data_IF_965719358299
#
_entry.id   IF_965719358299
#
_cell.length_a   1.000
_cell.length_b   1.000
_cell.length_c   1.000
_cell.angle_alpha   90.00
_cell.angle_beta   90.00
_cell.angle_gamma   90.00
#
_symmetry.space_group_name_H-M   'P 1'
#
loop_
_entity.id
_entity.type
_entity.pdbx_description
1 polymer ?
#
# COMPACT_ATOMS: atom_id res chain seq x y z
N UNK A 1 -18.41 -28.14 25.59
CA UNK A 1 -18.20 -26.84 24.69
C UNK A 1 -18.96 -27.63 22.96
N UNK A 2 -19.54 -26.20 22.84
CA UNK A 2 -20.02 -27.23 20.87
C UNK A 2 -18.83 -26.55 20.41
N UNK A 3 -18.05 -27.12 18.86
CA UNK A 3 -17.32 -26.38 18.30
C UNK A 3 -17.80 -25.30 17.50
N UNK A 4 -16.62 -24.22 17.25
CA UNK A 4 -17.31 -23.51 16.58
C UNK A 4 -16.99 -23.30 15.44
N UNK A 5 -18.30 -23.65 14.57
CA UNK A 5 -18.16 -23.97 13.01
C UNK A 5 -17.18 -22.23 12.30
N UNK A 6 -15.71 -22.90 11.52
CA UNK A 6 -15.44 -21.62 10.55
C UNK A 6 -16.30 -20.63 9.79
N UNK A 7 -16.42 -19.58 9.45
CA UNK A 7 -17.30 -18.54 8.97
C UNK A 7 -17.14 -19.14 7.35
N UNK A 8 -18.31 -19.21 6.77
CA UNK A 8 -17.96 -19.48 5.14
C UNK A 8 -17.66 -18.85 4.55
N UNK A 9 -17.04 -19.00 3.60
CA UNK A 9 -16.27 -17.94 2.60
C UNK A 9 -17.12 -17.87 1.74
N UNK A 10 -16.97 -16.41 1.34
CA UNK A 10 -18.28 -15.74 0.81
C UNK A 10 -17.91 -15.85 -0.68
N UNK A 11 -19.66 -16.39 -1.15
CA UNK A 11 -19.60 -17.06 -2.54
C UNK A 11 -19.23 -15.80 -3.18
N UNK A 12 -18.70 -15.88 -3.83
CA UNK A 12 -18.09 -14.77 -5.13
C UNK A 12 -19.29 -15.37 -6.73
N UNK A 13 -20.18 -14.29 -6.56
CA UNK A 13 -21.40 -14.43 -7.93
C UNK A 13 -20.73 -14.14 -8.89
N UNK A 14 -19.95 -14.89 -9.98
CA UNK A 14 -19.60 -15.44 -11.05
C UNK A 14 -20.16 -13.83 -11.99
N UNK A 15 -19.21 -12.62 -12.22
CA UNK A 15 -18.96 -11.57 -12.90
C UNK A 15 -19.34 -12.25 -14.32
N UNK A 16 -20.39 -11.76 -14.95
CA UNK A 16 -20.16 -12.04 -16.28
C UNK A 16 -18.69 -12.40 -17.19
N UNK A 17 -18.03 -12.73 -17.71
CA UNK A 17 -16.95 -13.23 -18.72
C UNK A 17 -17.35 -12.44 -19.97
N UNK A 18 -17.40 -11.35 -20.55
CA UNK A 18 -17.23 -11.10 -21.93
C UNK A 18 -16.46 -12.02 -22.58
N UNK A 19 -17.48 -12.38 -23.72
CA UNK A 19 -16.81 -13.58 -24.28
C UNK A 19 -16.36 -13.65 -25.75
N UNK A 20 -15.51 -11.90 -25.85
CA UNK A 20 -14.47 -11.80 -26.71
C UNK A 20 -13.04 -11.54 -26.21
N UNK A 21 -12.29 -12.66 -26.65
CA UNK A 21 -10.69 -12.34 -26.85
C UNK A 21 -10.35 -10.89 -27.16
N UNK A 22 -10.05 -9.96 -26.25
CA UNK A 22 -8.90 -9.16 -26.82
C UNK A 22 -7.70 -9.52 -27.85
N UNK A 23 -7.25 -9.30 -28.92
CA UNK A 23 -6.66 -9.30 -29.39
C UNK A 23 -5.00 -9.18 -28.51
N UNK A 24 -4.03 -10.31 -28.34
CA UNK A 24 -3.22 -10.73 -27.76
C UNK A 24 -1.92 -9.50 -27.64
N UNK A 25 -1.73 -8.63 -28.33
CA UNK A 25 -0.93 -7.36 -28.52
C UNK A 25 -1.13 -6.46 -27.86
N UNK A 26 -2.84 -5.80 -27.59
CA UNK A 26 -3.23 -4.35 -27.07
C UNK A 26 -3.13 -4.62 -25.58
N UNK A 27 -2.56 -3.19 -25.06
CA UNK A 27 -2.92 -3.02 -23.54
C UNK A 27 -4.39 -3.16 -22.98
N UNK A 28 -4.18 -4.29 -21.85
CA UNK A 28 -5.62 -4.27 -21.31
C UNK A 28 -5.72 -3.96 -20.19
N UNK A 29 -6.55 -2.65 -19.37
CA UNK A 29 -6.25 -2.18 -18.25
C UNK A 29 -7.37 -1.72 -18.19
N UNK A 30 -7.99 -1.47 -16.99
CA UNK A 30 -9.70 -0.62 -16.02
C UNK A 30 -9.20 0.51 -17.15
N UNK A 31 -10.45 0.71 -17.41
CA UNK A 31 -11.18 2.18 -18.33
C UNK A 31 -10.43 1.75 -20.20
N UNK A 32 -9.59 1.04 -20.44
CA UNK A 32 -9.14 0.57 -21.66
C UNK A 32 -8.92 -0.94 -21.68
N UNK A 33 -9.79 -1.48 -22.77
CA UNK A 33 -10.15 -3.03 -23.01
C UNK A 33 -11.33 -3.59 -21.83
N UNK A 34 -10.66 -2.66 -20.71
CA UNK A 34 -11.30 -3.79 -19.53
C UNK A 34 -12.41 -3.07 -18.55
N UNK A 35 -13.23 -3.36 -18.14
CA UNK A 35 -14.12 -2.54 -17.36
C UNK A 35 -13.55 -1.60 -16.18
N UNK A 36 -14.21 -0.24 -16.25
CA UNK A 36 -13.49 0.64 -15.03
C UNK A 36 -13.57 0.06 -13.66
N UNK A 37 -14.60 -0.72 -13.57
CA UNK A 37 -14.46 -1.69 -11.87
C UNK A 37 -13.88 -2.52 -11.88
N UNK A 38 -12.92 -3.04 -13.26
CA UNK A 38 -12.11 -4.80 -12.94
C UNK A 38 -11.27 -4.71 -11.72
N UNK A 39 -11.28 -5.75 -10.90
CA UNK A 39 -10.70 -5.93 -10.32
C UNK A 39 -9.67 -7.36 -11.09
N UNK A 40 -8.83 -7.67 -10.60
CA UNK A 40 -7.92 -8.73 -10.80
C UNK A 40 -8.36 -9.71 -9.92
N UNK A 41 -8.37 -11.48 -10.04
CA UNK A 41 -8.57 -12.09 -8.99
C UNK A 41 -7.29 -12.02 -7.53
N UNK A 42 -6.08 -11.70 -8.67
CA UNK A 42 -4.89 -11.78 -7.36
C UNK A 42 -4.90 -10.35 -6.97
N UNK A 43 -5.80 -9.44 -7.17
CA UNK A 43 -5.32 -8.04 -6.64
C UNK A 43 -5.52 -8.03 -4.75
N UNK A 44 -4.48 -6.74 -4.56
CA UNK A 44 -4.30 -6.40 -3.09
C UNK A 44 -5.53 -6.42 -2.60
N UNK A 45 -5.98 -6.54 -1.37
CA UNK A 45 -7.01 -5.56 -0.82
C UNK A 45 -7.28 -4.40 -0.86
N UNK A 46 -7.99 -3.76 -1.38
CA UNK A 46 -7.77 -1.99 -0.94
C UNK A 46 -9.60 -2.03 -0.24
N UNK A 47 -9.36 -0.72 0.63
CA UNK A 47 -9.70 0.32 1.40
C UNK A 47 -11.85 0.50 1.12
N UNK A 48 -11.70 0.22 -0.37
CA UNK A 48 -13.16 0.82 -0.81
C UNK A 48 -13.65 -0.81 -0.88
N UNK A 49 -13.20 -1.89 -1.22
CA UNK A 49 -14.39 -2.78 -0.96
C UNK A 49 -13.86 -3.92 -0.79
N UNK A 50 -12.46 -3.87 -0.37
CA UNK A 50 -12.02 -5.61 0.07
C UNK A 50 -11.79 -5.47 1.65
N UNK A 51 -11.29 -4.12 2.32
CA UNK A 51 -11.05 -4.13 3.89
C UNK A 51 -12.18 -3.78 4.45
N UNK A 52 -12.57 -4.85 5.67
CA UNK A 52 -13.13 -4.83 6.57
C UNK A 52 -12.52 -4.83 8.13
N UNK A 53 -11.80 -3.63 8.48
CA UNK A 53 -11.21 -4.04 9.42
C UNK A 53 -12.02 -4.67 10.91
N UNK A 54 -11.21 -5.77 11.32
CA UNK A 54 -11.91 -6.40 12.71
C UNK A 54 -12.18 -5.18 13.81
N UNK A 55 -13.30 -5.58 14.13
CA UNK A 55 -13.75 -4.49 15.22
C UNK A 55 -12.88 -4.30 16.24
N UNK A 56 -11.85 -3.53 16.22
CA UNK A 56 -10.60 -3.56 17.72
C UNK A 56 -11.49 -2.74 19.02
N UNK A 57 -10.88 -3.11 19.89
CA UNK A 57 -11.24 -2.42 21.36
C UNK A 57 -10.16 -0.82 21.38
N UNK A 58 -10.34 -0.36 21.95
CA UNK A 58 -9.69 0.80 22.05
C UNK A 58 -8.28 0.41 22.95
N UNK A 59 -8.69 -0.69 23.59
CA UNK A 59 -7.27 -1.21 24.57
C UNK A 59 -6.26 -2.25 23.40
N UNK A 60 -6.94 -2.74 22.71
CA UNK A 60 -6.24 -3.54 21.18
C UNK A 60 -5.95 -2.23 20.67
N UNK A 61 -6.27 -1.38 20.10
CA UNK A 61 -5.56 -0.18 19.52
C UNK A 61 -4.05 0.69 20.17
N UNK A 62 -4.94 0.56 21.51
CA UNK A 62 -3.43 1.27 22.71
C UNK A 62 -2.60 -0.26 22.50
N UNK A 63 -2.85 -1.34 22.71
CA UNK A 63 -1.46 -2.13 22.39
C UNK A 63 -1.03 -2.40 21.30
N UNK A 64 -1.49 -2.43 20.18
CA UNK A 64 -1.18 -2.38 18.60
C UNK A 64 0.04 -0.25 18.67
N UNK A 65 -0.50 0.38 19.40
CA UNK A 65 0.12 1.80 19.15
C UNK A 65 1.93 1.44 20.27
N UNK A 66 1.62 0.53 21.18
CA UNK A 66 2.85 0.43 22.73
C UNK A 66 3.73 -0.53 21.31
N UNK A 67 3.12 -1.58 20.61
CA UNK A 67 4.15 -2.32 20.25
C UNK A 67 5.21 -1.27 18.96
N UNK A 68 4.15 -0.75 18.22
CA UNK A 68 4.85 -0.23 17.19
C UNK A 68 5.81 1.38 17.46
N UNK A 69 5.65 1.27 18.84
CA UNK A 69 6.53 2.53 19.58
C UNK A 69 7.16 2.02 19.93
N UNK A 70 7.62 0.71 20.54
CA UNK A 70 8.60 0.06 21.11
C UNK A 70 9.76 -0.78 19.55
N UNK A 71 8.72 -1.25 18.65
CA UNK A 71 9.57 -1.39 17.70
C UNK A 71 10.04 -0.28 16.40
N UNK A 72 9.67 0.84 16.99
CA UNK A 72 10.79 2.41 16.50
C UNK A 72 12.18 2.45 17.15
N UNK A 73 12.25 1.92 18.03
CA UNK A 73 13.39 2.40 19.13
C UNK A 73 14.76 1.60 18.49
N UNK A 74 15.90 2.29 18.40
CA UNK A 74 16.84 1.38 17.59
C UNK A 74 17.56 0.31 18.67
N UNK A 75 17.94 -0.51 18.33
CA UNK A 75 18.24 -2.13 18.41
C UNK A 75 17.17 -3.10 20.08
N UNK A 76 15.82 -2.27 19.56
CA UNK A 76 14.73 -2.92 20.51
C UNK A 76 14.55 -4.63 20.49
N UNK A 77 15.04 -5.02 19.89
CA UNK A 77 15.21 -6.82 19.78
C UNK A 77 16.29 -7.40 20.17
N UNK A 78 16.89 -6.94 21.06
CA UNK A 78 18.32 -6.59 21.62
C UNK A 78 18.00 -6.43 23.28
N UNK A 79 17.56 -4.90 23.28
CA UNK A 79 17.01 -4.21 24.82
C UNK A 79 15.91 -4.97 25.35
N UNK A 80 14.63 -5.50 24.53
CA UNK A 80 13.65 -6.16 25.12
C UNK A 80 13.53 -7.49 26.08
N UNK A 81 15.40 -7.17 26.49
CA UNK A 81 15.87 -8.61 27.36
C UNK A 81 16.22 -8.20 28.49
N UNK A 82 16.60 -6.71 28.74
CA UNK A 82 17.22 -6.33 29.41
C UNK A 82 15.69 -5.34 30.55
N UNK A 83 15.72 -6.01 31.48
CA UNK A 83 14.45 -5.83 33.18
C UNK A 83 14.85 -3.88 32.88
N UNK A 84 15.54 -3.25 32.99
CA UNK A 84 16.06 -1.23 33.51
C UNK A 84 15.07 -1.06 32.37
N UNK A 85 15.75 -1.37 31.04
CA UNK A 85 14.81 -0.98 29.63
C UNK A 85 13.48 -1.23 29.38
N UNK A 86 13.08 -2.32 29.75
CA UNK A 86 11.38 -2.44 29.44
C UNK A 86 10.89 -1.92 30.66
N UNK A 87 11.35 -1.84 32.07
CA UNK A 87 10.66 -1.21 32.51
C UNK A 87 10.69 0.54 32.45
N UNK A 88 11.49 1.35 31.97
CA UNK A 88 11.84 2.66 30.92
C UNK A 88 10.46 2.84 30.11
N UNK A 89 10.17 1.76 29.21
CA UNK A 89 9.44 1.99 28.16
C UNK A 89 8.25 1.37 29.31
N UNK A 90 7.91 0.44 29.85
CA UNK A 90 6.69 0.58 30.54
C UNK A 90 6.23 2.16 31.29
N UNK A 91 6.89 2.64 31.90
CA UNK A 91 6.85 3.96 32.24
C UNK A 91 6.52 5.13 31.61
N UNK A 92 6.96 4.98 30.22
CA UNK A 92 6.97 6.24 28.76
C UNK A 92 5.79 5.39 28.45
N UNK A 93 5.59 4.36 28.17
CA UNK A 93 4.13 3.83 27.57
C UNK A 93 2.82 4.15 28.36
N UNK A 94 2.91 4.47 29.77
CA UNK A 94 1.71 4.41 30.54
C UNK A 94 1.40 5.85 30.77
N UNK A 95 2.78 6.69 30.19
CA UNK A 95 2.81 8.33 30.24
C UNK A 95 1.67 8.99 28.88
N UNK A 96 1.69 8.16 28.18
CA UNK A 96 1.18 8.43 26.54
C UNK A 96 -0.02 7.86 26.35
N UNK A 97 -0.13 6.30 27.35
CA UNK A 97 -1.70 5.99 26.72
C UNK A 97 -2.37 4.95 27.75
N UNK A 98 -3.62 4.79 27.67
CA UNK A 98 -4.28 4.02 28.44
C UNK A 98 -3.69 2.56 28.74
N UNK A 99 -2.52 2.49 29.61
CA UNK A 99 -2.00 0.86 29.65
C UNK A 99 -2.23 0.44 30.91
N UNK A 100 -2.55 -0.88 31.12
CA UNK A 100 -2.40 -1.29 32.26
C UNK A 100 -1.48 -2.63 32.17
N UNK A 101 -0.51 -2.69 33.78
CA UNK A 101 0.47 -3.38 33.67
C UNK A 101 0.12 -4.71 32.88
N UNK A 102 -1.06 -5.44 32.98
CA UNK A 102 -1.43 -6.71 31.88
C UNK A 102 -1.52 -6.25 30.70
N UNK A 103 -1.78 -5.28 30.23
CA UNK A 103 -1.36 -5.18 28.53
C UNK A 103 -0.14 -4.50 28.59
N UNK A 104 0.68 -4.24 29.23
CA UNK A 104 2.34 -4.44 28.77
C UNK A 104 2.82 -5.63 29.50
N UNK A 105 2.65 -6.48 29.93
CA UNK A 105 2.85 -7.67 30.41
C UNK A 105 3.01 -8.43 28.66
N UNK A 106 1.43 -8.43 28.82
CA UNK A 106 1.55 -9.05 27.76
C UNK A 106 2.07 -8.60 26.01
N UNK A 107 2.10 -7.24 25.42
CA UNK A 107 2.82 -6.60 24.72
C UNK A 107 4.30 -6.88 24.95
N UNK A 108 4.92 -7.06 25.91
CA UNK A 108 6.37 -7.39 26.28
C UNK A 108 6.00 -9.22 26.03
N UNK A 109 5.81 -10.12 26.03
CA UNK A 109 5.63 -11.24 25.45
C UNK A 109 5.70 -11.59 24.05
N UNK A 110 4.53 -10.60 23.66
CA UNK A 110 4.35 -10.64 21.89
C UNK A 110 5.88 -9.91 21.20
N UNK A 111 6.34 -8.98 21.83
CA UNK A 111 7.63 -8.19 21.08
C UNK A 111 8.64 -8.85 21.44
N UNK A 112 9.21 -10.05 22.73
CA UNK A 112 10.51 -11.07 22.59
C UNK A 112 9.77 -11.87 21.11
N UNK A 113 8.75 -12.33 21.13
CA UNK A 113 8.41 -13.35 20.22
C UNK A 113 8.54 -13.04 18.68
N UNK A 114 8.40 -11.44 18.72
CA UNK A 114 8.80 -11.24 17.22
C UNK A 114 10.29 -10.66 17.34
N UNK A 115 10.95 -10.38 18.50
CA UNK A 115 12.61 -10.23 18.64
C UNK A 115 13.25 -11.66 17.94
N UNK A 116 12.48 -12.79 18.70
CA UNK A 116 13.13 -14.16 17.89
C UNK A 116 12.48 -14.29 16.50
N UNK A 117 11.32 -14.08 16.01
CA UNK A 117 11.02 -14.14 14.42
C UNK A 117 12.13 -13.30 13.62
N UNK A 118 12.74 -11.93 14.25
CA UNK A 118 13.53 -10.99 13.33
C UNK A 118 14.91 -11.46 13.70
N UNK A 119 15.22 -12.42 14.21
CA UNK A 119 16.66 -13.09 14.62
C UNK A 119 17.07 -14.11 13.58
N UNK A 120 15.72 -14.17 12.91
CA UNK A 120 15.57 -15.70 11.88
C UNK A 120 14.91 -14.59 10.46
N UNK A 121 13.92 -13.68 10.12
CA UNK A 121 13.58 -13.49 8.95
C UNK A 121 14.20 -12.20 8.81
N UNK A 122 14.40 -11.44 9.83
CA UNK A 122 15.34 -10.39 9.68
C UNK A 122 14.48 -8.93 9.55
N UNK A 123 13.19 -9.55 9.53
CA UNK A 123 12.09 -8.01 10.02
C UNK A 123 11.12 -8.80 10.84
N UNK A 124 9.94 -8.00 10.93
CA UNK A 124 9.22 -8.30 11.93
C UNK A 124 7.42 -7.60 11.18
N UNK A 125 6.12 -8.31 11.19
CA UNK A 125 5.24 -7.70 10.98
C UNK A 125 4.70 -6.63 12.31
N UNK A 126 4.79 -5.55 11.65
CA UNK A 126 4.49 -4.55 12.92
C UNK A 126 2.95 -3.99 12.82
N UNK A 127 2.27 -3.84 12.04
CA UNK A 127 1.01 -3.75 12.01
C UNK A 127 0.23 -4.28 10.91
N UNK A 128 -1.09 -4.82 11.26
CA UNK A 128 -1.99 -5.62 10.33
C UNK A 128 -2.24 -4.86 9.43
N UNK A 129 -1.95 -5.10 8.25
CA UNK A 129 -2.06 -4.79 6.87
C UNK A 129 -0.41 -4.90 6.48
N UNK A 130 0.00 -6.42 7.01
CA UNK A 130 1.44 -6.18 5.88
C UNK A 130 2.60 -5.39 6.10
N UNK A 131 2.33 -4.34 7.00
CA UNK A 131 3.59 -3.32 7.16
C UNK A 131 4.72 -3.62 7.78
N UNK A 132 5.70 -4.02 7.43
CA UNK A 132 7.06 -4.89 8.09
C UNK A 132 8.11 -4.16 8.34
N UNK A 133 8.88 -3.95 9.27
CA UNK A 133 9.90 -3.63 9.66
C UNK A 133 11.38 -4.28 9.53
N UNK A 134 12.31 -3.51 9.27
CA UNK A 134 13.79 -3.94 9.44
C UNK A 134 14.76 -3.02 9.72
N UNK A 135 15.97 -3.09 10.14
CA UNK A 135 16.89 -2.48 9.98
C UNK A 135 18.21 -3.10 9.18
N UNK A 136 17.40 -3.85 8.72
CA UNK A 136 18.72 -4.99 8.38
C UNK A 136 18.69 -5.04 6.26
N UNK A 137 17.53 -5.10 6.38
CA UNK A 137 16.62 -5.60 4.76
C UNK A 137 17.13 -4.74 3.94
N UNK A 138 17.83 -3.58 4.09
CA UNK A 138 18.09 -2.51 3.28
C UNK A 138 19.44 -2.42 3.99
N UNK A 139 20.67 -2.56 2.76
CA UNK A 139 21.95 -1.46 3.07
C UNK A 139 22.36 -0.75 3.27
N UNK A 140 23.41 -0.82 4.50
CA UNK A 140 23.36 1.53 4.69
C UNK A 140 24.05 1.87 2.63
N UNK A 141 24.87 1.20 1.94
CA UNK A 141 25.39 1.26 1.00
C UNK A 141 24.11 1.47 0.29
N UNK A 142 22.90 0.73 -0.19
CA UNK A 142 21.48 0.97 -0.75
C UNK A 142 21.12 2.35 -0.76
N UNK A 143 20.73 2.74 1.13
CA UNK A 143 19.98 3.51 1.39
C UNK A 143 20.79 4.93 0.94
N UNK A 144 22.13 4.92 0.85
CA UNK A 144 23.18 5.72 0.58
C UNK A 144 23.06 6.23 -0.81
N UNK A 145 22.89 5.28 -1.55
CA UNK A 145 22.62 5.29 -2.96
C UNK A 145 21.28 5.75 -3.68
N UNK A 146 19.96 5.62 -2.80
CA UNK A 146 18.91 5.83 -2.79
C UNK A 146 18.75 7.05 -2.58
N UNK A 147 19.33 7.95 -1.07
CA UNK A 147 19.42 8.74 -1.13
C UNK A 147 20.20 10.26 -2.11
N UNK A 148 21.52 9.75 -2.41
CA UNK A 148 22.10 10.37 -3.89
C UNK A 148 21.34 10.20 -4.93
N UNK A 149 20.68 9.15 -5.35
CA UNK A 149 20.13 9.28 -6.51
C UNK A 149 18.32 10.15 -6.14
N UNK A 150 17.74 10.28 -5.25
CA UNK A 150 16.62 11.49 -5.04
C UNK A 150 17.34 12.67 -4.74
N UNK A 151 18.54 13.23 -4.51
CA UNK A 151 18.99 14.63 -3.84
C UNK A 151 18.54 15.50 -5.60
N UNK A 152 18.65 14.46 -6.70
CA UNK A 152 18.42 15.98 -7.93
C UNK A 152 17.28 15.80 -7.99
N UNK A 153 16.03 15.55 -7.22
CA UNK A 153 14.82 16.04 -7.22
C UNK A 153 14.18 16.48 -5.70
N UNK A 154 15.10 16.84 -4.62
CA UNK A 154 14.99 17.26 -3.48
C UNK A 154 15.51 18.77 -3.37
N UNK A 155 17.30 18.86 -4.02
CA UNK A 155 17.68 20.08 -4.06
C UNK A 155 17.67 20.80 -4.94
N UNK A 156 16.46 21.85 -4.60
CA UNK A 156 15.31 22.45 -5.80
C UNK A 156 15.74 24.04 -4.67
N UNK A 157 16.13 24.96 -5.07
CA UNK A 157 15.49 25.64 -4.35
C UNK A 157 14.18 26.03 -3.19
N UNK A 158 14.08 26.75 -1.87
CA UNK A 158 13.04 26.43 -1.09
C UNK A 158 11.58 27.18 -1.66
N UNK A 159 11.66 27.99 -2.41
CA UNK A 159 10.67 28.52 -3.03
C UNK A 159 9.79 27.55 -4.13
N UNK A 160 11.01 26.55 -4.37
CA UNK A 160 10.22 25.68 -5.74
C UNK A 160 9.89 24.25 -4.48
N UNK A 161 10.21 23.86 -3.64
CA UNK A 161 9.96 22.80 -2.62
C UNK A 161 8.18 23.05 -2.51
N UNK A 162 7.77 21.73 -3.17
CA UNK A 162 6.51 21.16 -3.32
C UNK A 162 6.11 20.73 -1.74
N UNK A 163 6.05 20.92 -0.91
CA UNK A 163 5.52 20.92 0.77
C UNK A 163 3.47 20.51 0.51
N UNK A 164 3.53 19.37 0.90
CA UNK A 164 2.51 18.84 1.05
C UNK A 164 1.58 19.77 1.80
N UNK A 165 0.26 19.85 1.32
CA UNK A 165 -0.75 21.10 2.18
C UNK A 165 -0.75 20.09 3.61
N UNK A 166 -0.67 20.61 4.72
CA UNK A 166 -1.22 20.08 6.12
C UNK A 166 -0.40 19.30 6.73
N UNK A 167 1.22 19.29 5.63
CA UNK A 167 2.21 18.20 6.36
C UNK A 167 3.17 18.75 7.19
N UNK A 168 3.01 20.69 7.86
CA UNK A 168 3.61 20.85 8.76
C UNK A 168 5.28 20.85 7.98
N UNK A 169 5.37 20.46 6.86
CA UNK A 169 6.88 20.88 6.15
C UNK A 169 7.28 19.93 6.15
N UNK A 170 7.03 18.44 6.69
CA UNK A 170 7.25 17.16 7.11
C UNK A 170 6.89 15.92 5.81
N UNK A 171 6.72 16.59 4.93
CA UNK A 171 5.97 15.59 3.49
C UNK A 171 6.57 16.93 2.57
N UNK A 172 7.60 16.35 1.54
CA UNK A 172 7.87 17.04 0.27
C UNK A 172 7.26 16.05 -0.83
N UNK A 173 6.06 16.33 -1.84
CA UNK A 173 5.79 16.28 -2.97
C UNK A 173 7.04 15.99 -4.46
N UNK A 174 7.82 15.18 -4.17
CA UNK A 174 8.62 15.26 -4.93
C UNK A 174 8.19 15.28 -6.51
N UNK A 175 7.05 14.47 -6.74
CA UNK A 175 5.64 14.54 -7.95
C UNK A 175 5.06 13.45 -7.12
N UNK A 176 3.76 14.82 -7.22
CA UNK A 176 2.70 14.46 -6.08
C UNK A 176 1.51 13.83 -7.30
N UNK A 177 1.05 12.61 -7.56
CA UNK A 177 0.11 11.52 -8.29
C UNK A 177 -0.86 12.48 -9.16
N UNK A 178 -1.54 13.32 -8.18
CA UNK A 178 -2.58 14.14 -8.93
C UNK A 178 -2.02 15.16 -10.03
N UNK A 179 -1.02 15.19 -10.02
CA UNK A 179 -0.77 16.71 -11.08
C UNK A 179 -0.73 16.00 -12.48
N UNK A 180 -0.39 14.84 -12.50
CA UNK A 180 -0.37 13.85 -13.78
C UNK A 180 -1.20 12.88 -13.82
N UNK A 181 -2.44 12.95 -13.97
CA UNK A 181 -3.32 12.23 -14.46
C UNK A 181 -3.98 11.70 -15.26
N UNK A 182 -4.11 10.74 -15.64
CA UNK A 182 -4.69 10.29 -16.97
C UNK A 182 -6.12 10.83 -17.15
N UNK A 183 -6.41 11.83 -17.73
CA UNK A 183 -7.57 12.48 -18.09
C UNK A 183 -8.15 12.22 -19.34
N UNK A 184 -9.51 11.73 -19.71
CA UNK A 184 -10.50 10.78 -20.50
C UNK A 184 -11.07 11.99 -21.29
N UNK A 185 -10.67 11.92 -23.15
CA UNK A 185 -11.04 12.63 -23.73
C UNK A 185 -9.80 14.02 -23.73
N UNK A 186 -8.47 13.80 -22.92
CA UNK A 186 -7.28 14.70 -23.26
C UNK A 186 -6.04 13.79 -23.98
N UNK A 187 -5.72 12.90 -22.22
CA UNK A 187 -4.59 12.22 -22.46
C UNK A 187 -4.54 11.27 -23.49
N UNK A 188 -3.54 11.09 -24.16
CA UNK A 188 -3.06 10.31 -24.99
C UNK A 188 -2.52 8.83 -24.34
N UNK A 189 -2.69 7.99 -25.14
CA UNK A 189 -2.26 6.25 -24.98
C UNK A 189 -1.55 5.40 -25.80
N UNK A 190 -0.47 4.99 -25.93
CA UNK A 190 0.29 3.73 -26.77
C UNK A 190 -0.58 2.47 -26.37
N UNK A 191 -1.42 1.93 -27.09
CA UNK A 191 -1.76 1.05 -26.63
C UNK A 191 -1.07 -0.42 -27.40
N UNK A 192 0.24 -0.27 -28.13
CA UNK A 192 0.35 -1.54 -28.74
C UNK A 192 2.43 -1.82 -28.41
N UNK A 193 2.63 -0.70 -27.92
CA UNK A 193 4.18 -0.62 -27.69
C UNK A 193 4.51 -0.08 -26.17
N UNK A 194 5.58 -0.88 -25.23
CA UNK A 194 5.74 -0.18 -24.30
C UNK A 194 6.55 1.19 -24.38
N UNK A 195 6.31 2.22 -23.76
CA UNK A 195 7.43 3.33 -23.33
C UNK A 195 7.96 3.26 -22.97
N UNK A 196 9.88 2.93 -22.83
CA UNK A 196 10.42 2.90 -21.66
C UNK A 196 10.93 4.57 -21.52
N UNK A 197 12.46 4.48 -20.29
CA UNK A 197 12.72 5.60 -19.84
C UNK A 197 13.52 6.34 -21.34
N UNK A 198 14.10 5.16 -22.12
CA UNK A 198 14.83 5.85 -23.19
C UNK A 198 14.54 6.34 -24.22
N UNK A 199 12.56 5.67 -24.24
CA UNK A 199 11.91 6.54 -25.44
C UNK A 199 11.19 7.40 -25.12
N UNK A 200 10.93 8.02 -23.78
CA UNK A 200 9.47 8.34 -23.28
C UNK A 200 9.85 9.87 -23.87
N UNK A 201 10.42 10.48 -23.61
CA UNK A 201 11.03 12.27 -24.78
C UNK A 201 10.43 12.00 -26.27
N UNK A 202 10.69 10.90 -26.93
CA UNK A 202 10.37 11.08 -28.13
C UNK A 202 8.97 10.31 -28.54
N UNK A 203 8.49 9.78 -27.14
CA UNK A 203 6.94 9.72 -27.74
C UNK A 203 6.08 10.55 -26.81
N UNK A 204 6.29 11.85 -26.71
CA UNK A 204 5.40 12.69 -26.18
C UNK A 204 4.56 13.27 -26.91
N UNK A 205 3.19 12.73 -26.81
CA UNK A 205 1.94 13.32 -28.14
C UNK A 205 1.81 12.52 -28.77
N UNK A 206 2.17 11.28 -29.15
CA UNK A 206 2.02 9.94 -29.62
C UNK A 206 0.66 9.48 -29.40
N UNK A 207 0.44 8.15 -30.08
CA UNK A 207 -1.02 7.48 -29.61
C UNK A 207 -2.08 8.26 -30.12
N UNK A 208 -3.10 7.67 -29.74
CA UNK A 208 -4.51 8.10 -29.82
C UNK A 208 -5.18 8.53 -28.05
N UNK A 209 -5.82 9.80 -28.49
CA UNK A 209 -6.67 10.21 -27.38
C UNK A 209 -7.49 8.89 -26.82
N UNK A 210 -7.58 8.77 -25.37
CA UNK A 210 -7.64 7.79 -24.78
C UNK A 210 -9.51 8.40 -24.54
N UNK A 211 -10.42 7.37 -25.04
CA UNK A 211 -12.21 7.78 -24.68
C UNK A 211 -12.60 6.91 -23.57
N UNK A 212 -13.04 7.44 -22.58
CA UNK A 212 -13.90 6.37 -21.71
C UNK A 212 -15.30 5.62 -22.37
N UNK A 213 -14.62 4.52 -22.87
CA UNK A 213 -16.00 4.25 -23.44
C UNK A 213 -16.92 2.71 -22.88
N UNK A 214 -16.37 3.45 -21.77
CA UNK A 214 -17.44 2.23 -20.29
C UNK A 214 -18.54 2.72 -19.95
N UNK A 215 -19.79 2.08 -20.88
CA UNK A 215 -21.05 2.22 -20.20
C UNK A 215 -21.57 1.33 -19.03
N UNK A 216 -20.68 0.36 -18.32
CA UNK A 216 -20.70 -0.31 -17.54
C UNK A 216 -20.67 0.01 -16.45
N UNK A 217 -21.02 1.09 -15.96
CA UNK A 217 -21.35 2.10 -14.77
C UNK A 217 -22.46 2.52 -15.04
N UNK A 218 -23.35 1.97 -15.47
CA UNK A 218 -24.81 2.34 -15.50
C UNK A 218 -25.40 1.88 -13.54
N UNK A 219 -25.30 2.87 -13.28
CA UNK A 219 -25.84 2.92 -11.95
C UNK A 219 -27.19 2.30 -11.41
N UNK A 220 -27.06 0.76 -11.70
CA UNK A 220 -27.98 0.26 -11.12
C UNK A 220 -27.79 0.35 -9.52
N UNK A 221 -28.94 0.91 -8.85
CA UNK A 221 -29.29 0.81 -7.60
C UNK A 221 -29.64 -0.71 -6.96
N UNK A 222 -28.89 -1.84 -7.17
CA UNK A 222 -28.78 -3.26 -7.19
C UNK A 222 -28.76 -3.41 -5.68
N UNK A 223 -30.03 -3.17 -4.77
CA UNK A 223 -30.61 -3.37 -3.59
C UNK A 223 -30.11 -4.69 -3.79
N UNK A 224 -29.06 -5.48 -3.37
CA UNK A 224 -28.63 -6.46 -2.58
C UNK A 224 -27.99 -6.43 -1.62
N UNK A 225 -28.47 -7.44 -0.67
CA UNK A 225 -28.43 -7.81 0.63
C UNK A 225 -27.08 -7.59 1.22
N UNK A 226 -26.20 -6.84 1.54
CA UNK A 226 -24.69 -6.81 2.31
C UNK A 226 -23.60 -6.13 0.75
N UNK A 227 -23.83 -5.80 -0.58
CA UNK A 227 -23.03 -5.37 -1.21
C UNK A 227 -23.04 -3.73 -1.27
N UNK A 228 -22.60 -2.90 -0.43
CA UNK A 228 -22.28 -1.43 -0.65
C UNK A 228 -21.50 -1.45 -2.15
N UNK A 229 -22.79 -1.01 -3.18
CA UNK A 229 -22.39 -0.19 -4.27
C UNK A 229 -22.01 1.39 -3.80
N UNK A 230 -20.73 1.02 -4.15
CA UNK A 230 -20.10 2.61 -4.09
C UNK A 230 -20.10 3.38 -5.40
N UNK A 231 -21.27 3.93 -5.90
CA UNK A 231 -21.46 4.37 -7.33
C UNK A 231 -20.65 5.39 -7.49
N UNK A 232 -19.85 6.11 -6.87
CA UNK A 232 -19.07 7.26 -7.17
C UNK A 232 -17.64 6.91 -6.67
N UNK A 233 -17.20 5.84 -6.24
CA UNK A 233 -16.17 5.33 -5.93
C UNK A 233 -15.02 5.67 -7.21
N UNK A 234 -15.41 5.33 -8.82
CA UNK A 234 -14.85 5.28 -9.75
C UNK A 234 -15.02 6.63 -10.46
N UNK A 235 -14.23 7.68 -10.93
CA UNK A 235 -13.88 8.83 -11.91
C UNK A 235 -13.76 8.86 -13.30
N UNK A 236 -15.37 8.77 -13.97
CA UNK A 236 -15.04 8.91 -15.33
C UNK A 236 -14.40 9.71 -16.03
N UNK A 237 -13.61 10.82 -15.44
CA UNK A 237 -12.91 11.85 -15.96
C UNK A 237 -11.66 11.52 -15.76
N UNK A 238 -11.17 11.30 -14.86
CA UNK A 238 -9.80 11.16 -14.40
C UNK A 238 -9.10 9.76 -13.59
N UNK A 239 -8.13 9.11 -13.88
CA UNK A 239 -7.35 8.06 -13.22
C UNK A 239 -5.85 8.26 -12.61
N UNK A 240 -6.00 8.00 -11.95
CA UNK A 240 -4.36 7.98 -11.39
C UNK A 240 -3.75 6.83 -12.09
N UNK A 241 -2.54 6.57 -12.55
CA UNK A 241 -1.99 6.20 -13.29
C UNK A 241 -1.14 4.68 -12.36
N UNK A 242 -1.52 3.37 -12.21
CA UNK A 242 -0.25 2.40 -11.68
C UNK A 242 0.99 2.79 -11.86
N UNK A 243 1.73 2.50 -10.65
CA UNK A 243 3.13 1.84 -11.13
C UNK A 243 3.47 0.50 -11.09
N UNK A 244 4.13 -0.12 -12.36
CA UNK A 244 3.71 -1.54 -12.43
C UNK A 244 5.43 -1.63 -12.43
N UNK A 245 5.28 -2.51 -11.23
CA UNK A 245 6.39 -3.19 -10.87
C UNK A 245 6.96 -4.59 -11.02
N UNK A 246 7.95 -4.78 -11.54
CA UNK A 246 8.72 -6.37 -12.23
C UNK A 246 9.80 -6.56 -10.78
N UNK A 247 9.34 -7.81 -10.32
CA UNK A 247 10.60 -7.85 -9.48
C UNK A 247 11.45 -9.50 -10.18
N UNK A 248 12.60 -8.82 -10.68
CA UNK A 248 13.72 -9.69 -11.21
C UNK A 248 14.60 -10.47 -10.69
N UNK A 249 14.76 -11.81 -10.21
CA UNK A 249 15.51 -12.78 -9.45
C UNK A 249 16.84 -12.17 -10.23
N UNK A 250 17.55 -11.74 -9.26
CA UNK A 250 19.14 -11.40 -9.26
C UNK A 250 19.58 -12.01 -8.31
N UNK A 251 20.69 -13.15 -8.29
CA UNK A 251 21.75 -14.21 -7.71
C UNK A 251 20.85 -14.41 -6.35
N UNK A 252 20.03 -14.88 -7.28
CA UNK A 252 18.53 -15.54 -5.73
C UNK A 252 18.02 -14.52 -4.89
N UNK A 253 18.04 -13.23 -5.30
CA UNK A 253 17.27 -12.03 -4.65
C UNK A 253 16.43 -11.21 -6.11
N UNK A 254 15.21 -11.02 -5.21
CA UNK A 254 14.12 -10.39 -5.96
C UNK A 254 14.29 -9.14 -6.29
N UNK A 255 14.75 -8.63 -7.07
CA UNK A 255 15.01 -6.92 -7.14
C UNK A 255 13.95 -6.04 -8.33
N UNK A 256 13.72 -5.01 -7.55
CA UNK A 256 12.70 -4.06 -8.49
C UNK A 256 13.51 -3.38 -9.69
N UNK A 257 12.41 -3.90 -10.97
CA UNK A 257 12.97 -3.45 -11.96
C UNK A 257 11.44 -2.62 -13.09
#
# INVERSE_FOLDING_TARGET
MNPVTPPRKPRMTSIKKSTEAPPENKLQVPGLGLPLTYESENAFPHGLLSYCPLVMTLREIDMLKAMNLTTDKPDWTTKIYDPAITEKWRSEIKSQLDFTDKMFDWCLAELKTKAEQFQKEKFVIAIDGDVCKSDTLITEETRLEIIEAIKVLEDVPESQKDWHPGSNDQVLDLVHPSLFPLAYGKSRIVEDELITLENCLENIGTGVVIELKDNSLKLGLSKSKGNISVPHAWSKNFQWLPADVSLKEVEGNRVVK
#
